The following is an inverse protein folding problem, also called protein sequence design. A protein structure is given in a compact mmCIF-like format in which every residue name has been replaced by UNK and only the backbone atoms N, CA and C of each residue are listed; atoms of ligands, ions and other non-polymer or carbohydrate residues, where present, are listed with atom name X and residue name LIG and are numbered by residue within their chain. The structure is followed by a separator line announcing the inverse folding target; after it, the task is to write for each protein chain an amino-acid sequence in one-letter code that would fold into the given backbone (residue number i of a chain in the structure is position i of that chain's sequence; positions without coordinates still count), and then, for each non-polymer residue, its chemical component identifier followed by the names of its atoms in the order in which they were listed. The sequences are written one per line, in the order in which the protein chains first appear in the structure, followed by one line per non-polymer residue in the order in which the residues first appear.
data_IF_006994419555
#
_entry.id   IF_006994419555
#
_cell.length_a   1.000
_cell.length_b   1.000
_cell.length_c   1.000
_cell.angle_alpha   90.00
_cell.angle_beta   90.00
_cell.angle_gamma   90.00
#
_symmetry.space_group_name_H-M   'P 1'
#
loop_
_entity.id
_entity.type
_entity.pdbx_description
1 polymer ?
#
# COMPACT_ATOMS: atom_id res chain seq x y z
N UNK A 1 -32.95 9.57 -10.34
CA UNK A 1 -31.36 9.89 -9.78
C UNK A 1 -31.11 9.20 -8.55
N UNK A 2 -30.74 7.72 -8.27
CA UNK A 2 -30.54 7.51 -6.88
C UNK A 2 -29.38 8.17 -6.57
N UNK A 3 -29.25 8.42 -5.50
CA UNK A 3 -28.05 9.18 -4.25
C UNK A 3 -27.40 7.51 -4.08
N UNK A 4 -26.59 7.22 -4.41
CA UNK A 4 -25.77 6.43 -3.95
C UNK A 4 -24.65 7.40 -3.12
N UNK A 5 -25.49 7.09 -1.50
CA UNK A 5 -24.48 8.28 -0.45
C UNK A 5 -23.07 7.08 -0.42
N UNK A 6 -22.37 8.03 0.05
CA UNK A 6 -20.99 7.65 0.88
C UNK A 6 -21.70 7.04 1.97
N UNK A 7 -21.26 5.75 2.36
CA UNK A 7 -22.29 4.84 3.34
C UNK A 7 -20.73 4.36 4.10
N UNK A 8 -20.51 4.89 4.52
CA UNK A 8 -19.37 4.30 5.79
C UNK A 8 -19.88 3.36 6.19
N UNK A 9 -21.19 2.26 6.79
CA UNK A 9 -21.42 1.47 7.61
C UNK A 9 -21.17 0.26 6.28
N UNK A 10 -20.94 0.31 5.22
CA UNK A 10 -20.79 -0.56 4.07
C UNK A 10 -19.46 -0.80 4.11
N UNK A 11 -18.84 -0.05 4.20
CA UNK A 11 -17.00 -0.16 4.39
C UNK A 11 -16.85 -0.56 5.86
N UNK A 12 -16.99 -0.38 6.88
CA UNK A 12 -17.01 -0.61 8.37
C UNK A 12 -17.69 -2.17 8.04
N UNK A 13 -18.76 -2.67 7.40
CA UNK A 13 -19.38 -3.84 7.62
C UNK A 13 -18.37 -5.10 6.87
N UNK A 14 -18.32 -4.79 5.10
CA UNK A 14 -17.74 -5.32 4.28
C UNK A 14 -15.75 -5.48 5.13
N UNK A 15 -15.45 -4.60 5.66
CA UNK A 15 -14.12 -4.91 6.48
C UNK A 15 -13.93 -5.48 7.23
N UNK A 16 -15.24 -5.88 8.27
CA UNK A 16 -15.17 -6.68 9.80
C UNK A 16 -15.99 -8.09 9.62
N UNK A 17 -16.89 -7.90 8.35
CA UNK A 17 -17.58 -9.15 8.92
C UNK A 17 -16.82 -10.31 7.24
N UNK A 18 -16.23 -9.28 6.18
CA UNK A 18 -15.97 -9.98 5.10
C UNK A 18 -14.32 -9.98 4.90
N UNK A 19 -13.69 -9.16 4.83
CA UNK A 19 -12.65 -9.07 4.27
C UNK A 19 -11.41 -9.48 5.87
N UNK A 20 -11.00 -9.08 7.10
CA UNK A 20 -10.10 -9.20 7.82
C UNK A 20 -10.45 -11.19 8.91
N UNK A 21 -11.57 -11.33 8.60
CA UNK A 21 -12.34 -12.41 9.18
C UNK A 21 -11.79 -13.94 8.10
N UNK A 22 -11.59 -13.68 7.04
CA UNK A 22 -11.24 -14.42 6.10
C UNK A 22 -10.01 -14.41 5.77
N UNK A 23 -9.26 -13.21 5.82
CA UNK A 23 -7.54 -13.17 5.91
C UNK A 23 -7.39 -13.79 7.34
N UNK A 24 -7.56 -13.91 8.28
CA UNK A 24 -7.50 -14.15 9.71
C UNK A 24 -7.50 -15.66 9.73
N UNK A 25 -8.86 -16.08 8.93
CA UNK A 25 -8.79 -17.83 9.19
C UNK A 25 -8.46 -18.64 8.05
N UNK A 26 -7.66 -18.05 6.48
CA UNK A 26 -6.97 -18.67 5.77
C UNK A 26 -5.56 -18.25 5.56
N UNK A 27 -4.52 -17.26 5.92
CA UNK A 27 -3.57 -16.98 5.98
C UNK A 27 -2.87 -17.35 7.42
N UNK A 28 -2.86 -17.28 8.21
CA UNK A 28 -2.08 -17.56 9.78
C UNK A 28 -2.17 -18.96 9.89
N UNK A 29 -1.03 -19.14 10.19
CA UNK A 29 -0.38 -20.31 10.22
C UNK A 29 0.01 -20.74 11.88
N UNK A 30 -0.16 -21.97 12.23
CA UNK A 30 0.78 -22.46 13.69
C UNK A 30 2.23 -21.48 14.27
N UNK A 31 3.23 -21.41 13.35
CA UNK A 31 3.94 -21.07 12.95
C UNK A 31 4.91 -19.26 13.28
N UNK A 32 3.25 -19.07 12.50
CA UNK A 32 3.04 -17.40 12.65
C UNK A 32 3.56 -16.69 11.09
N UNK A 33 4.07 -17.51 10.07
CA UNK A 33 4.25 -16.75 8.68
C UNK A 33 2.48 -16.96 8.05
N UNK A 34 2.43 -16.00 7.53
CA UNK A 34 0.95 -15.66 6.79
C UNK A 34 1.15 -16.73 5.41
N UNK A 35 0.69 -17.20 4.96
CA UNK A 35 0.49 -17.42 3.40
C UNK A 35 -0.36 -16.89 3.14
N UNK A 36 0.16 -16.08 2.01
CA UNK A 36 -1.17 -15.20 1.30
C UNK A 36 -1.32 -15.76 -0.07
N UNK A 37 -0.88 -17.06 -0.49
CA UNK A 37 -1.98 -17.28 -1.62
C UNK A 37 -3.02 -18.02 -1.30
N UNK A 38 -4.46 -17.77 -1.77
CA UNK A 38 -5.39 -17.89 -1.26
C UNK A 38 -6.46 -18.06 -2.74
N UNK A 39 -7.11 -19.19 -3.13
CA UNK A 39 -8.29 -19.78 -3.92
C UNK A 39 -9.55 -18.53 -4.18
N UNK A 40 -10.36 -18.69 -5.02
CA UNK A 40 -11.84 -18.18 -5.03
C UNK A 40 -12.44 -18.35 -3.74
N UNK A 41 -12.08 -19.55 -3.43
CA UNK A 41 -12.55 -19.65 -2.11
C UNK A 41 -12.09 -19.88 -0.52
N UNK A 42 -11.20 -19.13 -0.90
CA UNK A 42 -10.32 -18.81 0.72
C UNK A 42 -9.42 -19.79 1.20
N UNK A 43 -9.29 -21.05 0.42
CA UNK A 43 -8.50 -22.13 0.71
C UNK A 43 -6.92 -21.97 0.05
N UNK A 44 -5.77 -22.79 1.05
CA UNK A 44 -4.05 -22.37 0.90
C UNK A 44 -4.16 -22.85 -0.14
N UNK A 45 -3.66 -22.40 -1.56
CA UNK A 45 -2.54 -22.87 -2.77
C UNK A 45 -1.28 -23.42 -2.37
N UNK A 46 -0.78 -24.45 -3.09
CA UNK A 46 0.07 -24.59 -2.72
C UNK A 46 1.65 -23.47 -2.61
N UNK A 47 2.52 -23.56 -2.09
CA UNK A 47 3.53 -22.53 -1.55
C UNK A 47 3.71 -22.19 -0.54
N UNK A 48 4.42 -22.98 0.79
CA UNK A 48 4.31 -22.61 1.74
C UNK A 48 5.54 -21.49 2.04
N UNK A 49 5.79 -20.55 1.56
CA UNK A 49 6.18 -19.13 1.55
C UNK A 49 5.40 -18.26 1.95
N UNK A 50 6.25 -16.96 2.58
CA UNK A 50 5.42 -15.72 2.62
C UNK A 50 6.54 -14.69 2.16
N UNK A 51 6.32 -13.64 1.82
CA UNK A 51 7.02 -12.09 1.20
C UNK A 51 7.28 -11.60 2.48
N UNK A 52 8.48 -10.69 2.57
CA UNK A 52 8.30 -9.60 3.46
C UNK A 52 7.21 -8.89 3.78
N UNK A 53 6.63 -8.04 2.63
CA UNK A 53 5.89 -7.69 2.28
C UNK A 53 4.29 -7.97 2.45
N UNK A 54 4.29 -9.46 2.30
CA UNK A 54 2.89 -10.09 2.64
C UNK A 54 2.18 -10.22 4.44
N UNK A 55 3.66 -10.38 4.61
CA UNK A 55 3.94 -10.71 6.22
C UNK A 55 3.53 -9.20 6.69
N UNK A 56 4.32 -7.82 6.56
CA UNK A 56 4.49 -6.76 6.83
C UNK A 56 3.10 -6.30 6.95
N UNK A 57 2.25 -6.51 5.88
CA UNK A 57 0.64 -5.79 5.14
C UNK A 57 -0.25 -6.76 6.09
N UNK A 58 -0.09 -7.89 6.45
CA UNK A 58 -0.99 -8.79 6.97
C UNK A 58 -1.03 -8.05 8.86
N UNK A 59 0.67 -8.12 9.42
CA UNK A 59 0.89 -7.39 10.69
C UNK A 59 -0.39 -5.88 10.45
N UNK A 60 -0.10 -5.10 9.59
CA UNK A 60 -0.85 -3.98 9.67
C UNK A 60 -2.80 -4.21 9.37
N UNK A 61 -3.03 -5.25 8.79
CA UNK A 61 -4.23 -5.52 8.63
C UNK A 61 -5.00 -5.83 9.55
N UNK A 62 -4.35 -6.78 10.68
CA UNK A 62 -4.86 -7.71 11.77
C UNK A 62 -4.48 -6.69 13.07
N UNK A 63 -3.40 -5.64 12.80
CA UNK A 63 -3.46 -4.40 13.72
C UNK A 63 -5.06 -3.73 14.15
N UNK A 64 -5.24 -3.31 12.52
CA UNK A 64 -6.83 -2.50 12.22
C UNK A 64 -8.05 -3.49 12.65
N UNK A 65 -7.97 -4.40 12.71
CA UNK A 65 -8.96 -5.70 13.26
C UNK A 65 -8.73 -5.52 14.70
N UNK A 66 -8.01 -5.77 15.47
CA UNK A 66 -7.83 -5.76 16.83
C UNK A 66 -8.26 -3.91 17.32
N UNK A 67 -7.84 -2.96 16.76
CA UNK A 67 -8.02 -1.33 17.08
C UNK A 67 -9.65 -1.08 16.78
N UNK A 68 -9.88 -2.03 15.84
CA UNK A 68 -11.55 -1.70 15.71
C UNK A 68 -12.43 -2.45 16.73
N UNK A 69 -11.80 -3.27 16.56
CA UNK A 69 -13.34 -4.40 17.36
C UNK A 69 -12.72 -5.12 19.03
N UNK A 70 -11.33 -4.93 18.95
CA UNK A 70 -10.77 -5.63 20.59
C UNK A 70 -10.66 -6.78 20.48
N UNK A 71 -10.92 -7.42 19.36
CA UNK A 71 -11.16 -9.20 18.75
C UNK A 71 -9.35 -9.33 19.45
N UNK A 72 -9.34 -10.39 20.33
CA UNK A 72 -7.89 -11.15 20.99
C UNK A 72 -7.43 -12.08 19.56
N UNK A 73 -8.33 -12.34 18.76
CA UNK A 73 -7.81 -13.79 17.68
C UNK A 73 -6.77 -12.32 16.97
N UNK A 74 -7.19 -11.16 16.44
CA UNK A 74 -6.13 -10.32 15.55
C UNK A 74 -4.81 -9.79 16.37
N UNK A 75 -5.20 -10.12 17.71
CA UNK A 75 -4.08 -9.51 18.80
C UNK A 75 -3.09 -10.72 18.79
N UNK A 76 -3.45 -12.20 18.68
CA UNK A 76 -2.71 -13.50 18.95
C UNK A 76 -1.64 -13.45 17.31
N UNK A 77 -2.97 -12.94 16.70
CA UNK A 77 -1.87 -13.17 14.77
C UNK A 77 -0.92 -12.03 14.90
N UNK A 78 -1.21 -10.91 15.41
CA UNK A 78 -0.17 -9.88 15.05
C UNK A 78 0.92 -10.36 16.04
N UNK A 79 0.93 -10.86 17.31
CA UNK A 79 2.28 -11.26 17.95
C UNK A 79 2.64 -12.29 17.20
N UNK A 80 1.92 -13.36 16.90
CA UNK A 80 2.42 -14.68 16.57
C UNK A 80 3.19 -14.19 14.75
N UNK A 81 2.64 -13.40 14.47
CA UNK A 81 3.12 -12.60 13.00
C UNK A 81 4.55 -11.85 13.35
N UNK A 82 4.53 -11.21 14.01
CA UNK A 82 5.78 -10.47 14.38
C UNK A 82 6.75 -11.28 14.99
N UNK A 83 6.56 -12.25 15.89
CA UNK A 83 7.86 -13.33 15.61
C UNK A 83 8.37 -13.89 15.34
N UNK A 84 7.22 -14.54 13.92
CA UNK A 84 8.04 -14.69 12.87
C UNK A 84 8.78 -14.21 12.08
N UNK A 85 7.99 -13.15 11.87
CA UNK A 85 9.16 -11.63 11.00
C UNK A 85 10.71 -11.69 11.79
N UNK A 86 10.54 -11.32 13.07
CA UNK A 86 11.81 -10.77 13.70
C UNK A 86 12.80 -11.89 14.02
N UNK A 87 12.05 -13.66 14.12
CA UNK A 87 12.86 -14.40 13.87
C UNK A 87 13.39 -15.29 12.51
N UNK A 88 12.75 -15.17 11.73
CA UNK A 88 12.82 -15.50 10.12
C UNK A 88 13.53 -14.48 8.98
N UNK A 89 12.73 -13.36 9.13
CA UNK A 89 13.33 -12.71 8.11
C UNK A 89 14.31 -11.48 8.53
N UNK A 90 14.41 -11.20 9.51
CA UNK A 90 16.02 -10.82 10.00
C UNK A 90 16.94 -11.77 9.89
N UNK A 91 17.88 -10.83 9.17
CA UNK A 91 19.40 -11.37 8.76
C UNK A 91 20.25 -10.78 9.85
N UNK A 92 20.26 -11.44 10.40
CA UNK A 92 21.29 -10.91 11.96
C UNK A 92 22.51 -11.28 11.77
N UNK A 93 23.17 -11.38 10.45
CA UNK A 93 24.64 -10.99 10.34
C UNK A 93 24.74 -9.82 9.42
N UNK A 94 23.86 -9.45 8.96
CA UNK A 94 24.17 -8.23 7.48
C UNK A 94 23.22 -7.45 8.03
N UNK A 95 21.89 -7.28 8.68
CA UNK A 95 21.55 -6.33 9.67
C UNK A 95 20.03 -6.58 8.00
N UNK A 96 18.92 -5.44 8.28
CA UNK A 96 17.88 -5.94 7.53
C UNK A 96 17.10 -7.16 7.33
N UNK A 97 16.55 -7.28 6.05
CA UNK A 97 15.01 -8.13 6.23
C UNK A 97 15.52 -9.23 4.90
N UNK A 98 15.65 -10.05 4.94
CA UNK A 98 15.44 -11.23 3.90
C UNK A 98 13.83 -10.85 3.06
N UNK A 99 13.41 -11.39 1.28
CA UNK A 99 12.66 -10.82 1.08
C UNK A 99 11.42 -11.96 1.20
N UNK A 100 11.80 -13.04 1.56
CA UNK A 100 10.93 -13.95 1.39
C UNK A 100 11.86 -15.23 2.34
N UNK A 101 10.63 -15.68 3.24
CA UNK A 101 11.03 -17.14 4.20
C UNK A 101 9.68 -17.90 3.54
N UNK A 102 10.35 -19.45 4.02
CA UNK A 102 9.06 -20.63 3.99
C UNK A 102 8.58 -20.85 5.13
N UNK A 103 7.70 -21.69 5.51
CA UNK A 103 7.10 -21.70 6.74
C UNK A 103 7.87 -22.46 7.76
N UNK A 104 8.47 -23.11 7.66
CA UNK A 104 10.11 -23.59 8.53
C UNK A 104 10.65 -22.75 8.86
N UNK A 105 10.84 -21.28 8.41
CA UNK A 105 12.10 -20.40 8.62
C UNK A 105 12.88 -20.12 8.02
N UNK A 106 12.94 -21.53 7.16
CA UNK A 106 14.11 -21.21 5.99
C UNK A 106 14.17 -20.17 4.93
N UNK A 107 15.02 -19.48 4.63
CA UNK A 107 15.06 -18.13 3.90
C UNK A 107 15.13 -18.93 2.42
N UNK A 108 14.08 -18.13 1.84
CA UNK A 108 13.76 -18.88 0.32
C UNK A 108 14.85 -17.95 -0.44
N UNK A 109 14.32 -16.59 -0.54
CA UNK A 109 15.37 -15.60 -1.04
C UNK A 109 15.78 -14.13 -0.45
N UNK A 110 16.87 -14.32 -0.10
CA UNK A 110 17.85 -13.37 0.90
C UNK A 110 18.31 -11.80 0.28
N UNK A 111 17.77 -11.93 -0.91
CA UNK A 111 17.65 -10.07 -1.63
C UNK A 111 17.22 -9.30 -0.47
N UNK A 112 17.60 -8.15 -1.05
CA UNK A 112 16.84 -6.28 0.12
C UNK A 112 16.34 -6.18 -0.50
N UNK A 113 14.73 -5.92 -0.38
CA UNK A 113 14.23 -4.92 -0.97
C UNK A 113 13.62 -3.99 -0.03
N UNK A 114 14.13 -2.55 -0.63
CA UNK A 114 13.99 -1.24 -0.18
C UNK A 114 12.40 -1.44 0.52
N UNK A 115 11.20 -1.64 -1.08
CA UNK A 115 9.55 -1.54 -0.60
C UNK A 115 9.08 -2.64 0.48
N UNK A 116 9.85 -3.51 0.32
CA UNK A 116 9.74 -4.85 1.63
C UNK A 116 10.31 -3.94 3.26
N UNK A 117 11.60 -3.15 3.32
CA UNK A 117 11.67 -2.79 4.49
C UNK A 117 10.61 -1.79 4.90
N UNK A 118 9.96 -1.01 3.82
CA UNK A 118 9.15 -0.02 4.26
C UNK A 118 7.64 -0.32 4.88
N UNK A 119 7.33 -1.43 4.26
CA UNK A 119 6.20 -2.11 4.72
C UNK A 119 6.55 -2.85 6.23
N UNK A 120 8.13 -3.42 6.28
CA UNK A 120 8.15 -3.45 7.95
C UNK A 120 7.90 -2.48 9.01
N UNK A 121 8.81 -1.37 8.45
CA UNK A 121 8.75 -0.14 9.27
C UNK A 121 6.56 -0.08 10.02
N UNK A 122 6.30 0.27 8.23
CA UNK A 122 4.89 0.51 8.34
C UNK A 122 4.12 -0.37 9.57
N UNK A 123 4.20 -1.87 9.36
CA UNK A 123 4.08 -2.94 10.05
C UNK A 123 4.05 -3.05 11.12
N UNK A 124 5.34 -2.70 11.63
CA UNK A 124 5.91 -2.61 13.24
C UNK A 124 5.05 -1.74 13.93
N UNK A 125 5.28 -0.19 13.08
CA UNK A 125 3.96 1.00 13.59
C UNK A 125 2.84 0.74 14.28
N UNK A 126 2.31 0.04 13.15
CA UNK A 126 0.61 -0.42 13.83
C UNK A 126 0.98 -1.45 14.95
N UNK A 127 1.33 -2.69 14.84
CA UNK A 127 1.77 -3.40 15.96
C UNK A 127 2.13 -2.65 17.07
N UNK A 128 3.28 -1.90 17.08
CA UNK A 128 3.40 -0.77 18.62
C UNK A 128 2.00 -0.68 19.16
N UNK A 129 1.20 0.94 17.84
CA UNK A 129 0.39 1.65 18.76
C UNK A 129 -1.21 0.33 19.58
N UNK A 130 -0.72 -1.08 19.10
CA UNK A 130 -1.48 -1.72 19.66
C UNK A 130 -1.31 -2.78 20.69
N UNK A 131 0.15 -3.03 21.13
CA UNK A 131 1.16 -3.56 21.70
C UNK A 131 1.39 -2.82 23.30
N UNK A 132 1.95 -1.36 22.74
CA UNK A 132 2.99 -1.07 23.23
C UNK A 132 4.30 -1.16 23.63
N UNK A 133 4.89 -2.70 22.87
CA UNK A 133 5.68 -3.14 22.61
C UNK A 133 7.07 -2.52 22.08
N UNK A 134 7.57 -1.71 23.46
CA UNK A 134 9.00 -1.02 22.77
C UNK A 134 9.97 -1.82 21.61
N UNK A 135 10.61 -3.15 21.83
CA UNK A 135 10.93 -3.45 20.79
C UNK A 135 10.70 -3.53 19.50
N UNK A 136 9.15 -2.71 19.01
CA UNK A 136 8.73 -3.48 17.58
C UNK A 136 9.12 -1.72 17.62
N UNK A 137 8.91 -0.55 18.23
CA UNK A 137 9.29 0.98 17.83
C UNK A 137 10.44 0.90 17.66
N UNK A 138 11.45 0.06 18.50
CA UNK A 138 12.84 0.56 18.18
C UNK A 138 13.48 -0.44 16.90
N UNK A 139 12.97 -1.72 16.75
CA UNK A 139 13.21 -2.32 15.17
C UNK A 139 12.38 -1.27 13.82
N UNK A 140 11.82 -0.69 14.31
CA UNK A 140 11.30 -0.12 13.07
C UNK A 140 12.33 1.21 13.08
N UNK A 141 12.63 1.59 14.11
CA UNK A 141 13.63 2.83 14.04
C UNK A 141 15.12 2.28 13.53
N UNK A 142 15.46 1.28 14.02
CA UNK A 142 16.57 1.02 13.35
C UNK A 142 16.53 0.32 11.82
N UNK A 143 15.26 -0.56 11.44
CA UNK A 143 15.20 -0.60 10.25
C UNK A 143 14.96 0.75 8.69
N UNK A 144 15.01 1.97 9.52
CA UNK A 144 14.96 2.82 9.42
C UNK A 144 16.60 3.67 8.58
N UNK A 145 16.86 3.39 10.07
CA UNK A 145 18.48 4.03 9.83
C UNK A 145 19.63 2.69 8.84
N UNK A 146 18.92 2.02 8.89
CA UNK A 146 19.77 0.62 8.09
C UNK A 146 19.13 0.96 6.27
N UNK A 147 17.70 1.63 6.28
CA UNK A 147 17.57 2.34 4.89
C UNK A 147 18.60 3.25 4.57
N UNK A 148 18.38 4.49 5.08
CA UNK A 148 19.52 5.48 5.01
C UNK A 148 20.77 5.28 4.75
N UNK A 149 21.44 3.89 5.52
CA UNK A 149 22.68 3.56 5.58
C UNK A 149 23.28 2.85 4.15
N UNK A 150 22.17 1.66 3.50
CA UNK A 150 22.46 0.74 2.68
C UNK A 150 21.88 1.19 1.25
N UNK A 151 20.47 1.82 1.63
CA UNK A 151 19.94 1.78 0.50
C UNK A 151 19.94 3.02 -0.30
N UNK A 152 20.14 4.76 0.19
CA UNK A 152 20.67 5.26 0.22
C UNK A 152 21.17 5.72 -0.81
N UNK A 153 20.78 5.79 -2.68
CA UNK A 153 21.81 6.31 -3.64
C UNK A 153 23.08 7.86 -3.75
N UNK A 154 23.65 8.02 -4.05
CA UNK A 154 24.54 9.09 -4.26
C UNK A 154 24.12 9.91 -5.44
N UNK A 155 22.86 9.81 -5.74
CA UNK A 155 21.80 10.46 -6.83
C UNK A 155 20.76 11.31 -5.82
N UNK A 156 20.68 10.52 -4.54
CA UNK A 156 19.40 11.00 -3.49
C UNK A 156 18.32 9.96 -4.13
N UNK A 157 17.22 9.66 -3.03
CA UNK A 157 16.82 8.40 -3.39
C UNK A 157 17.20 6.99 -2.81
N UNK A 158 16.65 6.10 -2.79
CA UNK A 158 16.85 4.58 -2.83
C UNK A 158 16.90 3.53 -4.23
N UNK A 159 17.68 2.69 -3.76
CA UNK A 159 18.00 1.57 -4.36
C UNK A 159 16.70 0.56 -4.21
N UNK A 160 16.16 0.54 -5.66
CA UNK A 160 14.88 -0.61 -5.40
C UNK A 160 15.13 -1.73 -4.39
N UNK A 161 16.13 -2.82 -5.19
CA UNK A 161 16.75 -3.80 -5.10
C UNK A 161 18.11 -4.07 -4.88
N UNK A 162 18.60 -5.14 -3.68
CA UNK A 162 20.17 -5.22 -3.26
C UNK A 162 20.05 -6.47 -3.32
N UNK A 163 21.27 -6.60 -3.37
CA UNK A 163 21.56 -8.20 -2.67
C UNK A 163 21.90 -8.62 -1.46
N UNK A 164 21.74 -9.72 -0.82
CA UNK A 164 21.99 -9.75 0.63
C UNK A 164 22.81 -9.01 1.21
N UNK A 165 24.39 -8.78 0.53
CA UNK A 165 25.00 -8.19 1.10
C UNK A 165 25.23 -6.41 0.37
N UNK A 166 24.24 -5.87 -0.22
CA UNK A 166 23.83 -4.57 -0.46
C UNK A 166 24.31 -4.50 -1.67
N UNK A 167 24.90 -5.16 -2.57
CA UNK A 167 25.21 -4.57 -3.78
C UNK A 167 24.16 -4.42 -4.31
N UNK A 168 24.47 -3.45 -5.44
CA UNK A 168 23.30 -3.55 -6.72
C UNK A 168 23.16 -4.76 -8.19
N UNK A 169 21.80 -5.18 -8.03
CA UNK A 169 21.80 -6.37 -8.60
C UNK A 169 20.50 -5.73 -9.90
N UNK A 170 19.82 -4.40 -9.76
CA UNK A 170 19.67 -4.02 -11.02
C UNK A 170 20.06 -2.68 -11.50
N UNK A 171 19.91 -2.34 -12.42
CA UNK A 171 20.43 -0.97 -13.06
C UNK A 171 19.08 0.42 -13.13
N UNK A 172 17.78 -0.61 -12.88
CA UNK A 172 16.59 0.76 -12.57
C UNK A 172 16.19 1.35 -11.30
N UNK A 173 15.54 1.86 -10.83
CA UNK A 173 14.72 2.51 -9.67
C UNK A 173 13.17 2.90 -9.57
N UNK A 174 12.32 2.93 -8.69
CA UNK A 174 11.29 3.23 -8.58
C UNK A 174 10.41 4.26 -7.87
N UNK A 175 9.60 5.08 -8.53
CA UNK A 175 9.10 6.01 -6.76
C UNK A 175 8.39 5.09 -6.26
N UNK A 176 7.92 3.72 -6.48
CA UNK A 176 7.22 3.17 -5.55
C UNK A 176 7.87 2.63 -4.04
N UNK A 177 8.95 2.13 -4.10
CA UNK A 177 9.42 2.03 -2.77
C UNK A 177 9.76 3.82 -2.09
N UNK A 178 9.69 4.88 -2.79
CA UNK A 178 9.72 6.15 -2.13
C UNK A 178 8.46 6.54 -1.48
N UNK A 179 7.36 6.20 -2.11
CA UNK A 179 5.90 6.21 -1.78
C UNK A 179 5.77 5.99 -0.29
N UNK A 180 6.25 4.23 -0.45
CA UNK A 180 5.86 3.71 0.56
C UNK A 180 7.00 3.97 2.14
N UNK A 181 8.05 4.75 1.66
CA UNK A 181 9.00 4.50 2.55
C UNK A 181 8.45 5.94 3.21
N UNK A 182 7.74 6.99 2.54
CA UNK A 182 6.98 7.89 3.18
C UNK A 182 6.12 7.55 3.55
N UNK A 183 5.40 7.02 3.27
CA UNK A 183 3.81 6.18 4.14
C UNK A 183 4.46 5.65 5.06
N UNK A 184 5.08 4.65 5.77
CA UNK A 184 6.27 4.34 6.50
C UNK A 184 6.56 4.95 7.79
N UNK A 185 7.21 6.28 7.01
CA UNK A 185 7.60 7.31 8.24
C UNK A 185 6.53 8.07 8.80
N UNK A 186 5.32 8.32 7.90
CA UNK A 186 4.35 9.11 8.36
C UNK A 186 3.59 8.26 9.81
N UNK A 187 3.55 6.59 9.06
CA UNK A 187 3.75 5.74 10.40
C UNK A 187 4.36 5.91 11.31
N UNK A 188 5.38 5.98 11.42
CA UNK A 188 6.21 5.94 12.32
C UNK A 188 6.17 7.30 12.80
N UNK A 189 5.99 8.15 12.59
CA UNK A 189 5.77 9.44 13.15
C UNK A 189 4.51 10.00 14.23
N UNK A 190 3.55 9.30 13.88
CA UNK A 190 2.52 9.35 14.81
C UNK A 190 2.57 8.69 16.07
N UNK A 191 4.16 7.71 16.49
CA UNK A 191 4.00 7.14 18.00
C UNK A 191 5.02 8.42 18.78
N UNK A 192 4.66 8.78 20.11
CA UNK A 192 4.82 9.60 20.86
C UNK A 192 6.28 9.44 20.99
N UNK A 193 6.68 10.61 21.14
CA UNK A 193 8.33 11.27 20.87
C UNK A 193 8.92 10.74 19.53
N UNK A 194 8.37 10.87 18.27
CA UNK A 194 8.85 10.67 17.16
C UNK A 194 8.42 11.73 15.79
N UNK A 195 7.98 12.54 16.33
CA UNK A 195 7.01 13.04 15.78
C UNK A 195 8.23 14.43 14.74
N UNK A 196 9.73 14.06 15.18
CA UNK A 196 10.59 14.76 14.47
C UNK A 196 11.13 14.07 12.59
N UNK A 197 10.43 12.39 13.00
CA UNK A 197 10.27 11.39 11.96
C UNK A 197 9.78 12.36 10.84
N UNK A 198 9.06 13.47 10.75
CA UNK A 198 8.07 13.91 9.82
C UNK A 198 8.96 15.00 8.85
N UNK A 199 9.93 15.34 9.36
CA UNK A 199 11.31 16.10 8.78
C UNK A 199 11.81 15.03 7.54
N UNK A 200 12.14 13.94 8.46
CA UNK A 200 12.71 12.85 7.09
C UNK A 200 11.74 12.52 6.26
N UNK A 201 10.60 12.20 6.90
CA UNK A 201 9.14 11.85 5.52
C UNK A 201 9.38 13.13 4.62
N UNK A 202 9.33 13.92 5.11
CA UNK A 202 9.40 15.40 3.87
C UNK A 202 10.77 15.39 3.22
N UNK A 203 11.50 15.19 3.44
CA UNK A 203 12.89 14.87 2.52
C UNK A 203 12.41 13.77 1.42
N UNK A 204 11.81 12.70 1.71
CA UNK A 204 11.40 11.82 1.06
C UNK A 204 10.40 12.36 -0.01
N UNK A 205 9.65 12.92 -0.02
CA UNK A 205 8.47 13.54 -0.63
C UNK A 205 9.20 14.57 -1.35
N UNK A 206 9.82 15.33 -0.73
CA UNK A 206 10.33 16.84 -1.79
C UNK A 206 11.41 16.22 -2.88
N UNK A 207 11.84 15.02 -2.71
CA UNK A 207 12.61 14.62 -3.39
C UNK A 207 12.00 14.04 -4.75
N UNK A 208 10.69 13.56 -4.27
CA UNK A 208 10.07 12.79 -5.23
C UNK A 208 9.45 13.72 -6.04
N UNK A 209 9.17 14.41 -5.60
CA UNK A 209 7.89 16.17 -5.71
C UNK A 209 8.96 16.93 -6.59
N UNK A 210 10.26 17.44 -6.12
CA UNK A 210 11.17 18.27 -6.73
C UNK A 210 11.88 17.22 -7.99
N UNK A 211 12.44 16.02 -7.97
CA UNK A 211 13.46 15.48 -8.96
C UNK A 211 12.48 14.45 -9.78
N UNK A 212 11.19 13.96 -9.50
CA UNK A 212 10.79 12.90 -10.03
C UNK A 212 9.79 12.98 -10.83
N UNK A 213 8.75 13.91 -10.30
CA UNK A 213 7.62 14.40 -10.99
C UNK A 213 7.75 15.43 -12.61
N UNK A 214 7.44 15.28 -13.58
CA UNK A 214 7.34 16.14 -14.39
C UNK A 214 6.78 17.74 -14.15
N UNK A 215 7.28 18.10 -15.35
CA UNK A 215 6.96 19.80 -15.04
C UNK A 215 5.22 20.12 -15.40
N UNK A 216 5.08 18.69 -16.45
CA UNK A 216 3.63 18.48 -16.41
C UNK A 216 2.46 17.85 -15.66
N UNK A 217 2.88 17.78 -14.17
CA UNK A 217 1.95 17.19 -12.78
C UNK A 217 2.35 15.55 -13.12
N UNK A 218 3.11 14.90 -14.29
CA UNK A 218 3.25 13.32 -14.83
C UNK A 218 4.12 12.70 -13.33
N UNK A 219 4.11 11.83 -12.90
CA UNK A 219 5.27 11.34 -12.27
C UNK A 219 5.19 9.69 -12.81
N UNK A 220 6.37 9.38 -13.25
CA UNK A 220 6.80 8.04 -13.90
C UNK A 220 6.89 7.18 -13.10
N UNK A 221 6.88 6.01 -13.45
CA UNK A 221 6.95 5.06 -12.36
C UNK A 221 8.30 4.27 -12.12
N UNK A 222 9.07 4.10 -13.27
CA UNK A 222 10.39 3.75 -13.52
C UNK A 222 11.75 4.90 -13.82
N UNK A 223 12.46 4.77 -13.49
CA UNK A 223 14.12 5.61 -13.61
C UNK A 223 15.10 4.44 -14.44
N UNK A 224 15.85 5.13 -14.27
CA UNK A 224 17.46 4.87 -14.84
C UNK A 224 17.96 5.24 -13.32
N UNK A 225 19.76 4.76 -14.02
CA UNK A 225 19.84 4.61 -12.09
C UNK A 225 20.12 6.23 -11.35
N UNK A 226 20.20 6.74 -12.98
CA UNK A 226 20.82 8.36 -12.18
C UNK A 226 19.34 9.22 -12.42
N UNK A 227 18.07 8.37 -12.29
CA UNK A 227 16.56 9.14 -11.84
C UNK A 227 16.31 9.59 -12.90
N UNK A 228 16.51 9.57 -14.69
CA UNK A 228 15.83 9.53 -15.71
C UNK A 228 14.99 8.65 -16.19
N UNK A 229 13.81 9.33 -16.49
CA UNK A 229 12.69 8.73 -16.83
C UNK A 229 13.38 7.44 -18.14
N UNK A 230 12.82 6.28 -18.14
CA UNK A 230 12.47 5.49 -19.16
C UNK A 230 11.41 5.18 -20.01
N UNK A 231 11.95 5.12 -21.08
CA UNK A 231 10.66 5.00 -22.56
C UNK A 231 9.87 3.94 -21.97
N UNK A 232 8.93 3.48 -22.65
CA UNK A 232 7.87 2.51 -22.74
C UNK A 232 8.58 1.16 -23.54
N UNK A 233 9.58 1.21 -24.03
CA UNK A 233 10.25 0.44 -24.80
C UNK A 233 11.03 -0.41 -23.88
N UNK A 234 11.75 0.43 -22.48
CA UNK A 234 12.75 -0.07 -21.79
C UNK A 234 11.44 0.23 -19.96
N UNK A 235 10.20 -0.45 -20.08
CA UNK A 235 9.47 -0.98 -19.32
C UNK A 235 9.16 0.62 -18.64
N UNK A 236 8.99 1.66 -18.87
CA UNK A 236 8.65 2.93 -18.72
C UNK A 236 6.93 3.23 -18.73
N UNK A 237 6.46 3.33 -17.40
CA UNK A 237 5.23 3.16 -17.27
C UNK A 237 4.79 4.32 -16.38
N UNK A 238 3.41 5.07 -16.53
CA UNK A 238 2.84 6.20 -15.26
C UNK A 238 1.78 5.31 -14.74
N UNK A 239 2.01 5.03 -13.44
CA UNK A 239 0.86 3.64 -12.54
C UNK A 239 0.02 5.25 -11.90
N UNK A 240 -1.37 4.58 -12.65
CA UNK A 240 -2.14 6.00 -12.56
C UNK A 240 -2.89 5.66 -11.19
N UNK A 241 -2.68 4.66 -10.24
CA UNK A 241 -3.31 4.20 -8.97
C UNK A 241 -2.12 4.80 -8.02
N UNK A 242 -1.00 5.22 -7.91
CA UNK A 242 -0.21 5.97 -7.17
C UNK A 242 -0.41 6.82 -7.55
N UNK A 243 -0.82 8.16 -8.58
CA UNK A 243 -1.32 9.23 -8.65
C UNK A 243 -2.24 9.17 -7.29
N UNK A 244 -3.24 8.69 -7.12
CA UNK A 244 -4.36 8.93 -6.05
C UNK A 244 -3.63 8.57 -5.15
N UNK A 245 -2.82 7.57 -4.69
CA UNK A 245 -1.93 7.17 -3.34
C UNK A 245 -1.04 8.58 -2.84
N UNK A 246 -0.30 9.22 -3.91
CA UNK A 246 0.24 10.18 -3.45
C UNK A 246 -0.51 11.54 -3.06
N UNK A 247 -1.24 11.57 -3.99
CA UNK A 247 -2.86 12.61 -3.46
C UNK A 247 -3.19 12.45 -2.24
N UNK A 248 -3.52 11.33 -1.49
CA UNK A 248 -3.96 10.69 -0.64
C UNK A 248 -2.49 11.44 0.58
N UNK A 249 -1.78 10.85 0.22
CA UNK A 249 -0.56 10.78 1.40
C UNK A 249 -0.33 11.99 1.88
N UNK A 250 0.03 13.07 0.55
CA UNK A 250 0.36 14.33 0.46
C UNK A 250 -1.02 15.10 1.41
N UNK A 251 -2.15 14.70 1.32
CA UNK A 251 -2.68 15.86 1.62
C UNK A 251 -2.90 15.30 3.73
N UNK A 252 -2.74 14.12 3.49
CA UNK A 252 -2.32 12.91 5.10
C UNK A 252 -1.52 14.09 5.73
N UNK A 253 -0.08 14.46 5.15
CA UNK A 253 1.08 14.74 5.41
C UNK A 253 0.74 15.95 5.70
N UNK A 254 0.13 16.85 5.21
CA UNK A 254 -0.35 18.22 5.37
C UNK A 254 -0.73 18.47 6.61
N UNK A 255 -2.18 17.41 6.89
CA UNK A 255 -3.40 17.43 7.81
C UNK A 255 -2.06 17.13 8.86
N UNK A 256 -1.08 16.67 8.98
CA UNK A 256 0.31 15.94 10.38
C UNK A 256 0.69 17.09 10.41
N UNK A 257 1.15 18.36 9.85
CA UNK A 257 1.42 19.78 10.12
C UNK A 257 3.00 19.43 9.39
N UNK A 258 3.10 18.46 8.36
CA UNK A 258 4.40 19.05 7.28
C UNK A 258 3.28 20.26 6.41
N UNK A 259 4.07 20.67 5.45
CA UNK A 259 4.46 21.61 4.37
C UNK A 259 2.89 21.77 3.40
N UNK A 260 2.30 22.70 3.98
CA UNK A 260 0.84 22.98 3.03
C UNK A 260 1.34 22.78 1.40
N UNK A 261 2.56 23.45 1.05
CA UNK A 261 3.09 23.21 -0.15
C UNK A 261 2.15 21.70 -0.81
N UNK A 262 2.17 20.47 -0.17
CA UNK A 262 1.86 18.82 -0.11
C UNK A 262 0.23 19.51 -0.77
N UNK A 263 -0.16 19.88 -0.19
CA UNK A 263 -2.00 19.99 -0.95
C UNK A 263 -1.83 20.51 -2.27
N UNK A 264 -1.02 21.33 -3.03
CA UNK A 264 -0.73 21.74 -4.33
C UNK A 264 -0.84 20.32 -4.93
N UNK A 265 0.31 19.46 -4.61
CA UNK A 265 0.70 18.47 -5.80
C UNK A 265 -0.03 17.50 -5.32
N UNK A 266 -1.02 17.63 -3.77
CA UNK A 266 -2.16 16.04 -4.01
C UNK A 266 -3.57 16.80 -4.71
N UNK A 267 -3.83 17.46 -4.89
CA UNK A 267 -4.98 17.94 -5.87
C UNK A 267 -4.49 18.10 -7.40
N UNK A 268 -3.33 18.53 -7.74
CA UNK A 268 -2.37 17.70 -9.08
C UNK A 268 -2.64 16.42 -9.52
N UNK A 269 -1.96 15.68 -8.53
CA UNK A 269 -1.83 13.79 -8.38
C UNK A 269 -3.35 13.38 -8.78
N UNK A 270 -4.01 14.60 -7.90
CA UNK A 270 -5.82 13.97 -8.07
C UNK A 270 -6.19 14.41 -9.38
N UNK A 271 -6.38 15.17 -9.86
CA UNK A 271 -6.78 15.58 -11.00
C UNK A 271 -6.13 14.79 -12.21
N UNK A 272 -5.21 14.87 -12.16
CA UNK A 272 -4.30 14.25 -13.16
C UNK A 272 -4.89 12.84 -13.17
N UNK A 273 -5.23 11.99 -12.11
CA UNK A 273 -5.51 10.46 -11.93
C UNK A 273 -6.73 10.40 -12.81
N UNK A 274 -7.83 11.32 -12.51
CA UNK A 274 -9.00 11.48 -12.76
C UNK A 274 -9.22 11.86 -14.42
N UNK A 275 -8.35 12.69 -14.74
CA UNK A 275 -8.78 12.98 -16.33
C UNK A 275 -8.05 12.09 -16.67
N UNK A 276 -6.80 11.38 -17.19
CA UNK A 276 -6.55 10.35 -17.69
C UNK A 276 -6.65 8.60 -17.61
N UNK A 277 -7.43 8.48 -16.05
CA UNK A 277 -7.88 7.07 -15.96
C UNK A 277 -9.01 6.75 -15.76
N UNK A 278 -9.78 7.82 -15.39
CA UNK A 278 -11.34 7.82 -15.05
C UNK A 278 -11.87 6.96 -15.83
N UNK A 279 -12.44 5.95 -15.95
CA UNK A 279 -13.46 5.08 -16.91
C UNK A 279 -15.07 6.42 -17.02
N UNK A 280 -15.12 7.31 -17.63
CA UNK A 280 -16.62 8.04 -18.07
C UNK A 280 -17.38 6.86 -18.44
N UNK A 281 -17.69 6.05 -18.62
CA UNK A 281 -18.28 5.01 -19.12
C UNK A 281 -19.10 3.58 -18.35
N UNK A 282 -18.16 3.36 -17.92
CA UNK A 282 -18.17 2.04 -16.93
C UNK A 282 -18.29 2.86 -15.32
N UNK A 283 -17.35 3.30 -14.96
CA UNK A 283 -17.11 3.91 -13.86
C UNK A 283 -15.78 3.18 -13.19
N UNK A 284 -14.37 3.57 -12.35
CA UNK A 284 -13.55 2.75 -12.06
C UNK A 284 -11.97 3.27 -12.89
N UNK A 285 -11.32 2.87 -12.55
CA UNK A 285 -9.60 3.31 -13.17
C UNK A 285 -9.09 2.39 -13.91
N UNK A 286 -9.09 2.98 -14.80
CA UNK A 286 -8.03 2.47 -16.04
C UNK A 286 -6.24 2.74 -15.71
N UNK A 287 -5.52 1.60 -15.31
CA UNK A 287 -4.11 2.00 -15.12
C UNK A 287 -3.44 0.56 -15.68
N UNK A 288 -2.11 0.78 -16.38
CA UNK A 288 -1.24 1.74 -16.27
C UNK A 288 -1.35 2.77 -17.65
N UNK A 289 -0.78 3.80 -17.66
CA UNK A 289 -0.44 4.31 -18.64
C UNK A 289 1.07 4.75 -19.47
N UNK A 290 1.25 4.56 -20.97
CA UNK A 290 2.40 4.74 -20.94
C UNK A 290 2.82 6.16 -20.87
N UNK A 291 4.03 6.45 -21.05
CA UNK A 291 5.09 7.59 -20.99
C UNK A 291 4.34 8.69 -21.85
N UNK A 292 4.14 8.61 -23.03
CA UNK A 292 3.29 10.06 -23.77
C UNK A 292 1.89 9.91 -23.26
N UNK A 293 1.33 9.23 -22.30
CA UNK A 293 -0.18 9.43 -21.83
C UNK A 293 -0.78 8.28 -22.37
N UNK A 294 -0.84 7.63 -23.27
CA UNK A 294 -1.46 6.37 -23.33
C UNK A 294 -2.24 5.57 -22.44
N UNK A 295 -3.73 5.00 -21.76
CA UNK A 295 -3.78 4.45 -21.08
C UNK A 295 -4.28 3.36 -21.64
N UNK A 296 -3.66 2.28 -20.81
CA UNK A 296 -4.16 0.34 -20.96
C UNK A 296 -5.54 0.33 -20.20
N UNK A 297 -6.38 0.09 -21.25
CA UNK A 297 -7.49 -0.42 -20.76
C UNK A 297 -7.69 -1.44 -20.14
N UNK A 298 -7.01 -1.28 -18.71
CA UNK A 298 -7.23 -2.39 -17.67
C UNK A 298 -7.33 -2.13 -16.40
N UNK A 299 -8.47 -2.45 -15.26
CA UNK A 299 -8.44 -2.15 -13.95
C UNK A 299 -7.98 -2.87 -13.26
N UNK A 300 -6.92 -2.54 -12.60
CA UNK A 300 -6.58 -3.58 -11.07
C UNK A 300 -7.23 -2.96 -9.96
N UNK A 301 -7.19 -4.38 -9.06
CA UNK A 301 -8.21 -4.11 -7.50
C UNK A 301 -7.94 -3.05 -6.94
N UNK A 302 -6.49 -2.69 -6.76
CA UNK A 302 -6.05 -1.89 -5.96
C UNK A 302 -5.93 -0.45 -6.48
N UNK A 303 -5.79 -0.15 -7.78
CA UNK A 303 -5.90 1.05 -8.10
C UNK A 303 -7.14 1.83 -8.27
N UNK A 304 -8.50 0.70 -8.12
CA UNK A 304 -9.53 1.14 -7.21
C UNK A 304 -10.00 1.76 -5.92
N UNK A 305 -8.84 0.95 -5.00
CA UNK A 305 -9.11 1.15 -3.81
C UNK A 305 -8.80 2.59 -3.71
N UNK A 306 -7.69 2.78 -4.18
CA UNK A 306 -6.81 4.04 -4.06
C UNK A 306 -7.61 5.13 -4.64
N UNK A 307 -8.14 5.35 -5.47
CA UNK A 307 -9.02 6.22 -6.33
C UNK A 307 -10.32 6.26 -5.64
N UNK A 308 -11.13 5.45 -4.71
CA UNK A 308 -12.26 5.54 -4.00
C UNK A 308 -11.34 6.36 -2.38
N UNK A 309 -9.96 6.02 -1.82
CA UNK A 309 -9.62 6.43 -1.22
C UNK A 309 -9.41 7.79 -1.39
N UNK A 310 -9.05 8.27 -2.42
CA UNK A 310 -8.62 9.77 -2.37
C UNK A 310 -9.99 10.63 -2.47
N UNK A 311 -10.21 10.57 -3.51
CA UNK A 311 -12.00 10.80 -3.88
C UNK A 311 -12.60 10.75 -2.87
N UNK A 312 -13.08 10.35 -1.86
CA UNK A 312 -13.73 10.32 -0.90
C UNK A 312 -13.11 11.17 0.64
N UNK A 313 -11.61 11.26 0.74
CA UNK A 313 -10.90 12.08 1.18
C UNK A 313 -11.45 13.69 0.45
N UNK A 314 -10.79 13.95 -0.59
CA UNK A 314 -11.01 15.41 -0.80
C UNK A 314 -12.06 15.42 -1.15
N UNK A 315 -13.44 14.94 -1.16
CA UNK A 315 -14.74 15.04 -1.60
C UNK A 315 -15.21 15.53 -0.14
N UNK A 316 -15.13 15.28 0.86
CA UNK A 316 -15.64 15.10 2.42
C UNK A 316 -14.32 16.34 3.21
N UNK A 317 -13.47 15.68 2.96
CA UNK A 317 -12.08 16.55 3.94
C UNK A 317 -11.85 18.09 3.61
N UNK A 318 -11.69 18.02 1.75
CA UNK A 318 -11.57 18.76 1.34
C UNK A 318 -12.26 19.92 0.29
N UNK A 319 -13.95 19.33 0.53
CA UNK A 319 -14.99 20.10 0.01
C UNK A 319 -15.01 19.98 -1.76
N UNK A 320 -14.33 19.12 -2.26
CA UNK A 320 -14.38 18.90 -3.69
C UNK A 320 -15.51 17.88 -4.12
N UNK A 321 -16.45 18.97 -3.67
CA UNK A 321 -17.99 18.15 -3.99
C UNK A 321 -18.33 17.34 -5.36
N UNK A 322 -17.29 18.28 -6.40
CA UNK A 322 -17.36 17.58 -7.83
C UNK A 322 -16.77 15.92 -8.06
N UNK A 323 -16.77 15.46 -7.00
CA UNK A 323 -15.81 14.51 -6.70
C UNK A 323 -16.84 13.05 -6.22
N UNK A 324 -18.01 13.20 -5.99
CA UNK A 324 -18.86 12.37 -5.45
C UNK A 324 -19.48 11.78 -6.64
N UNK A 325 -19.64 12.49 -7.97
CA UNK A 325 -20.44 11.51 -9.35
C UNK A 325 -18.93 10.43 -8.97
N UNK A 326 -17.89 10.95 -9.53
CA UNK A 326 -16.92 9.64 -10.00
C UNK A 326 -16.65 8.88 -8.76
N UNK A 327 -16.60 9.05 -7.55
CA UNK A 327 -16.73 8.10 -6.38
C UNK A 327 -17.59 7.29 -6.52
N UNK A 328 -18.95 7.93 -6.43
CA UNK A 328 -20.17 6.88 -6.46
C UNK A 328 -20.37 6.01 -7.77
N UNK A 329 -19.63 6.50 -9.29
CA UNK A 329 -19.64 5.04 -10.31
C UNK A 329 -18.38 4.23 -9.72
N UNK A 330 -17.41 4.22 -9.29
CA UNK A 330 -16.27 3.67 -8.99
C UNK A 330 -16.89 2.86 -7.84
N UNK A 331 -17.59 3.41 -6.84
CA UNK A 331 -17.92 2.08 -6.09
C UNK A 331 -19.33 1.57 -6.60
N UNK A 332 -19.83 1.85 -7.54
CA UNK A 332 -20.85 1.04 -7.95
C UNK A 332 -20.31 0.10 -9.03
N UNK A 333 -19.36 0.32 -9.60
CA UNK A 333 -17.73 -0.11 -10.38
C UNK A 333 -17.85 -1.49 -9.83
N UNK A 334 -16.79 -1.55 -8.56
CA UNK A 334 -15.94 -2.46 -7.44
C UNK A 334 -17.78 -3.10 -6.91
N UNK A 335 -18.16 -2.43 -6.38
CA UNK A 335 -19.41 -3.79 -5.91
C UNK A 335 -20.13 -4.77 -6.80
N UNK A 336 -20.12 -4.09 -8.05
CA UNK A 336 -20.70 -4.94 -9.28
C UNK A 336 -19.86 -5.88 -10.02
N UNK A 337 -18.39 -5.94 -9.84
CA UNK A 337 -17.42 -6.34 -10.36
C UNK A 337 -16.09 -6.88 -9.72
N UNK A 338 -15.71 -6.41 -8.70
CA UNK A 338 -14.84 -6.85 -7.82
C UNK A 338 -14.81 -7.72 -6.27
N UNK A 339 -16.32 -7.26 -5.81
CA UNK A 339 -16.83 -7.91 -4.61
C UNK A 339 -17.35 -9.29 -4.79
N UNK A 340 -16.74 -10.54 -4.29
CA UNK A 340 -17.33 -11.72 -4.70
C UNK A 340 -18.75 -11.75 -4.23
N UNK A 341 -19.92 -11.99 -4.89
CA UNK A 341 -21.27 -11.96 -3.83
C UNK A 341 -21.37 -13.39 -3.03
N UNK A 342 -20.59 -14.84 -3.77
CA UNK A 342 -20.85 -15.66 -3.02
C UNK A 342 -19.67 -16.27 -1.94
N UNK A 343 -18.46 -15.77 -2.33
CA UNK A 343 -17.33 -15.93 -1.09
C UNK A 343 -16.70 -15.07 -0.43
N UNK A 344 -17.61 -13.86 -0.87
CA UNK A 344 -17.24 -12.62 -0.46
C UNK A 344 -15.08 -11.94 -0.39
N UNK A 345 -15.01 -11.23 -0.28
CA UNK A 345 -13.43 -10.73 -0.44
C UNK A 345 -13.63 -10.10 -2.04
N UNK A 346 -12.91 -9.53 -2.59
CA UNK A 346 -12.52 -8.80 -4.18
C UNK A 346 -11.36 -9.96 -5.02
N UNK A 347 -12.04 -10.25 -6.13
CA UNK A 347 -11.36 -10.52 -7.15
C UNK A 347 -10.03 -9.77 -7.26
N UNK A 348 -9.22 -10.73 -8.37
CA UNK A 348 -7.92 -9.84 -8.21
C UNK A 348 -8.03 -9.12 -9.66
N UNK A 349 -8.38 -9.67 -11.08
CA UNK A 349 -7.75 -8.61 -11.67
C UNK A 349 -9.43 -9.02 -12.60
N UNK A 350 -9.75 -7.91 -13.49
CA UNK A 350 -10.94 -7.48 -14.07
C UNK A 350 -9.74 -7.00 -15.34
N UNK A 351 -10.53 -7.77 -16.90
CA UNK A 351 -10.02 -7.08 -17.78
C UNK A 351 -10.90 -7.15 -19.32
N UNK A 352 -10.91 -5.95 -20.28
CA UNK A 352 -11.77 -6.20 -21.28
C UNK A 352 -12.95 -5.48 -21.16
N UNK A 353 -14.42 -6.46 -21.29
CA UNK A 353 -15.23 -6.27 -21.00
C UNK A 353 -15.77 -6.35 -19.36
N UNK A 354 -14.91 -5.87 -18.56
CA UNK A 354 -15.34 -5.92 -16.91
C UNK A 354 -15.12 -7.63 -16.88
N UNK A 355 -14.76 -8.69 -17.38
CA UNK A 355 -15.12 -10.21 -17.20
C UNK A 355 -13.64 -10.03 -15.84
N UNK A 356 -14.18 -10.97 -15.48
CA UNK A 356 -13.16 -11.22 -13.99
C UNK A 356 -12.17 -12.55 -15.01
N UNK A 357 -10.88 -11.99 -14.42
CA UNK A 357 -9.59 -13.01 -15.46
C UNK A 357 -8.93 -13.76 -14.07
N UNK A 358 -8.93 -13.22 -12.94
CA UNK A 358 -8.33 -13.95 -11.84
C UNK A 358 -9.02 -13.66 -10.51
N UNK A 359 -10.08 -14.59 -10.18
CA UNK A 359 -10.57 -14.93 -8.70
C UNK A 359 -9.86 -15.39 -7.82
N UNK A 360 -8.48 -15.17 -7.63
CA UNK A 360 -8.03 -15.78 -6.29
C UNK A 360 -8.05 -14.65 -5.59
N UNK A 361 -7.64 -14.63 -4.20
CA UNK A 361 -8.26 -13.84 -2.92
C UNK A 361 -7.22 -12.88 -2.55
N UNK A 362 -6.09 -13.73 -3.09
CA UNK A 362 -4.59 -13.27 -2.69
C UNK A 362 -3.53 -14.00 -2.91
N UNK A 363 -2.42 -13.15 -3.31
CA UNK A 363 -0.64 -14.10 -3.42
C UNK A 363 -0.27 -12.95 -2.94
N UNK A 364 1.23 -12.70 -3.04
CA UNK A 364 2.63 -12.36 -2.37
C UNK A 364 2.57 -10.57 -2.33
N UNK A 365 1.45 -9.99 -3.35
CA UNK A 365 0.90 -8.73 -3.41
C UNK A 365 0.03 -8.50 -3.17
N UNK A 366 -1.17 -9.41 -3.35
CA UNK A 366 -2.80 -8.90 -2.99
C UNK A 366 -2.94 -9.51 -1.87
N UNK A 367 -2.98 -8.86 -0.02
CA UNK A 367 -3.30 -9.60 0.69
C UNK A 367 -4.02 -7.81 1.49
N UNK A 368 -4.84 -7.87 0.85
CA UNK A 368 -6.14 -6.85 0.72
C UNK A 368 -5.90 -5.25 1.28
N UNK A 369 -4.37 -4.89 1.92
CA UNK A 369 -3.88 -4.00 2.62
C UNK A 369 -4.60 -2.74 2.25
N UNK A 370 -4.55 -2.79 0.82
CA UNK A 370 -5.35 -0.96 -0.56
C UNK A 370 -6.86 -1.30 0.38
N UNK A 371 -7.57 -2.34 0.84
CA UNK A 371 -8.63 -2.39 0.75
C UNK A 371 -8.93 -2.10 2.33
N UNK A 372 -8.37 -2.78 2.94
CA UNK A 372 -8.45 -1.93 4.52
C UNK A 372 -8.38 -0.27 4.72
N UNK A 373 -7.06 0.17 3.86
CA UNK A 373 -6.50 1.54 4.09
C UNK A 373 -8.14 2.37 3.96
N UNK A 374 -8.65 1.42 2.15
CA UNK A 374 -9.82 2.34 1.77
C UNK A 374 -10.97 1.78 2.86
N UNK A 375 -10.83 1.26 3.70
CA UNK A 375 -12.34 1.25 4.69
C UNK A 375 -11.83 2.34 5.65
N UNK A 376 -10.70 2.25 6.36
CA UNK A 376 -10.32 2.41 7.39
C UNK A 376 -10.72 4.41 7.23
N UNK A 377 -10.11 5.04 5.95
CA UNK A 377 -10.15 6.36 5.40
C UNK A 377 -11.76 6.51 5.32
N UNK A 378 -12.41 5.78 5.28
CA UNK A 378 -13.81 6.06 5.34
C UNK A 378 -14.58 6.01 6.44
N UNK A 379 -14.32 4.91 7.39
CA UNK A 379 -14.77 4.71 8.64
C UNK A 379 -14.61 6.22 9.57
N UNK A 380 -13.04 6.90 9.26
CA UNK A 380 -12.50 7.97 9.80
C UNK A 380 -13.04 9.03 9.67
N UNK A 381 -13.68 9.16 8.19
CA UNK A 381 -13.79 10.53 7.96
C UNK A 381 -15.30 10.65 8.08
N UNK A 382 -16.19 9.72 8.53
CA UNK A 382 -17.48 9.18 9.45
C UNK A 382 -17.59 9.92 10.75
N UNK A 383 -16.57 9.88 11.86
CA UNK A 383 -16.32 9.86 12.42
C UNK A 383 -15.82 11.83 13.03
N UNK A 384 -15.53 12.56 12.32
CA UNK A 384 -15.10 13.84 11.70
C UNK A 384 -16.27 14.78 11.29
N UNK A 385 -17.14 13.90 11.08
CA UNK A 385 -18.65 14.95 10.36
C UNK A 385 -19.75 14.89 11.50
#
# INVERSE_FOLDING_TARGET
MSRVEFDPEWFRRHLLSDILPNWLRSSVTSEGLFLPRLDRRWNRLSGDFGTLVSQSRLIYNFSVGYELTGDEAYLKAVDSGVDFLLANFRDERLGGWYWSCRLDGGVLDSHKDCYGHAFVIFGLSHAYRISGDERLREEALETWRLMKDRFMDEHGGFWWRLSRNYKRIEDVKSQNPMMHTFEALLALSEIDGLEHIRDEAAEVADFVIEKLRRKDGVLPEVFTADWRELPASRRGRIDLGHAFEWAYLLSKASDMGLSTKYLEYAYEFLDYGLKIGYDRVDGGIFSPATPDGRVIRRKGWWEQCEAIRAMMHFAIKRGRKDLFEPLNETLRFVRQNYVDPKFGGWYKSIEGENSVRDESKGDEWKVDYHIVGMCIEAINLSQSS
#
